data_IF_736811781637
#
_entry.id   IF_736811781637
#
_cell.length_a   1.000
_cell.length_b   1.000
_cell.length_c   1.000
_cell.angle_alpha   90.00
_cell.angle_beta   90.00
_cell.angle_gamma   90.00
#
_symmetry.space_group_name_H-M   'P 1'
#
loop_
_entity.id
_entity.type
_entity.pdbx_description
1 polymer ?
#
# COMPACT_ATOMS: atom_id res chain seq x y z
N UNK A 1 1.31 -13.30 -7.60
CA UNK A 1 1.98 -12.09 -7.74
C UNK A 1 2.08 -11.38 -6.25
N UNK A 2 3.05 -10.56 -5.85
CA UNK A 2 3.88 -10.55 -4.74
C UNK A 2 3.11 -8.94 -4.23
N UNK A 3 2.26 -9.20 -2.60
CA UNK A 3 1.49 -8.36 -2.40
C UNK A 3 2.23 -7.90 -1.15
N UNK A 4 2.10 -6.36 -0.21
CA UNK A 4 2.82 -5.84 0.45
C UNK A 4 1.77 -5.42 1.35
N UNK A 5 1.79 -5.69 2.48
CA UNK A 5 0.79 -5.06 3.62
C UNK A 5 1.73 -3.37 4.04
N UNK A 6 0.74 -2.44 4.28
CA UNK A 6 1.59 -1.06 5.19
C UNK A 6 0.90 -0.56 6.50
N UNK A 7 1.21 -0.67 6.80
CA UNK A 7 0.94 0.67 7.83
C UNK A 7 0.88 1.60 7.44
N UNK A 8 -0.41 2.78 7.42
CA UNK A 8 -0.49 3.80 6.60
C UNK A 8 -0.76 5.19 8.22
N UNK A 9 0.56 5.52 8.44
CA UNK A 9 0.27 6.82 9.67
C UNK A 9 -0.24 7.96 9.36
N UNK A 10 -1.05 8.75 9.52
CA UNK A 10 -1.67 10.09 9.53
C UNK A 10 -2.93 9.84 9.51
N UNK A 11 -3.88 8.90 9.44
CA UNK A 11 -5.56 8.30 10.17
C UNK A 11 -5.13 7.38 10.69
N UNK A 12 -5.79 6.99 11.85
CA UNK A 12 -5.52 5.84 12.74
C UNK A 12 -5.32 4.24 12.24
N UNK A 13 -3.90 3.92 12.40
CA UNK A 13 -3.59 2.90 12.27
C UNK A 13 -4.07 2.58 11.32
N UNK A 14 -4.31 2.54 10.20
CA UNK A 14 -5.32 1.75 8.49
C UNK A 14 -4.11 0.81 8.29
N UNK A 15 -4.24 -0.66 7.92
CA UNK A 15 -3.46 -1.19 7.39
C UNK A 15 -4.10 -1.53 5.96
N UNK A 16 -3.05 -2.10 4.94
CA UNK A 16 -3.38 -1.85 3.65
C UNK A 16 -2.36 -2.84 2.84
N UNK A 17 -3.24 -3.62 2.07
CA UNK A 17 -2.62 -4.63 1.18
C UNK A 17 -2.60 -3.72 -0.72
N UNK A 18 -0.74 -3.92 -1.05
CA UNK A 18 -0.88 -3.30 -2.47
C UNK A 18 0.10 -4.68 -3.11
N UNK A 19 -0.10 -4.53 -4.57
CA UNK A 19 0.54 -4.80 -5.27
C UNK A 19 2.04 -4.36 -5.70
N UNK A 20 2.60 -4.88 -6.13
CA UNK A 20 4.21 -4.38 -6.38
C UNK A 20 4.25 -3.01 -7.34
N UNK A 21 2.85 -2.78 -8.17
CA UNK A 21 3.20 -1.78 -9.39
C UNK A 21 2.70 -0.69 -8.58
N UNK A 22 1.32 -0.68 -7.40
CA UNK A 22 0.84 0.26 -6.60
C UNK A 22 2.14 0.32 -5.33
N UNK A 23 2.61 -0.27 -4.84
CA UNK A 23 3.86 -0.02 -4.53
C UNK A 23 5.08 0.85 -4.94
N UNK A 24 5.27 0.38 -6.05
CA UNK A 24 6.19 1.21 -7.16
C UNK A 24 5.45 2.85 -7.20
N UNK A 25 4.44 3.04 -7.51
CA UNK A 25 3.60 4.15 -7.78
C UNK A 25 3.66 5.20 -6.26
N UNK A 26 3.81 4.49 -5.44
CA UNK A 26 3.62 5.17 -4.01
C UNK A 26 4.79 5.22 -3.10
N UNK A 27 6.09 4.84 -3.75
CA UNK A 27 7.35 5.10 -3.28
C UNK A 27 7.39 6.20 -2.26
N UNK A 28 7.17 7.50 -2.86
CA UNK A 28 7.12 8.37 -2.25
C UNK A 28 6.55 8.47 -0.82
N UNK A 29 5.58 8.05 -0.75
CA UNK A 29 4.93 7.51 0.65
C UNK A 29 5.70 7.14 1.85
N UNK A 30 6.27 6.02 1.07
CA UNK A 30 7.18 4.83 1.58
C UNK A 30 8.52 5.44 2.26
N UNK A 31 9.37 6.31 1.50
CA UNK A 31 10.25 7.05 1.44
C UNK A 31 9.90 7.95 2.93
N UNK A 32 9.26 8.55 2.69
CA UNK A 32 8.46 9.50 3.78
C UNK A 32 7.77 9.34 5.21
N UNK A 33 8.08 8.23 5.16
CA UNK A 33 7.70 6.79 6.36
C UNK A 33 6.13 6.73 6.90
N UNK A 34 5.31 7.26 5.57
CA UNK A 34 3.80 7.39 5.61
C UNK A 34 3.41 5.76 5.20
N UNK A 35 3.74 5.14 4.92
CA UNK A 35 3.43 3.75 4.74
C UNK A 35 4.87 3.00 5.05
N UNK A 36 4.24 2.34 6.33
CA UNK A 36 5.79 1.20 7.10
C UNK A 36 5.14 -0.08 6.52
N UNK A 37 6.34 -0.42 6.08
CA UNK A 37 6.14 -2.06 5.60
C UNK A 37 5.72 -2.90 6.47
N UNK A 38 4.72 -3.73 6.97
CA UNK A 38 4.95 -4.59 7.46
C UNK A 38 4.60 -6.04 7.56
N UNK A 39 3.95 -6.49 6.38
CA UNK A 39 3.97 -7.99 5.84
C UNK A 39 3.89 -7.84 4.36
N UNK A 40 4.60 -9.38 4.18
CA UNK A 40 4.29 -10.03 2.53
C UNK A 40 4.14 -11.04 2.21
N UNK A 41 3.17 -11.26 1.01
CA UNK A 41 2.68 -12.34 0.61
C UNK A 41 3.05 -12.39 -1.04
N UNK A 42 3.57 -13.47 -1.35
CA UNK A 42 3.82 -14.04 -2.48
C UNK A 42 2.98 -14.54 -3.44
N UNK A 43 2.33 -15.28 -2.40
CA UNK A 43 0.90 -16.18 -3.40
C UNK A 43 -0.02 -16.40 -2.71
N UNK A 44 -0.66 -14.99 -2.49
CA UNK A 44 -2.29 -15.19 -1.79
C UNK A 44 -3.34 -14.34 -3.10
N UNK A 45 -4.13 -14.49 -3.02
CA UNK A 45 -5.38 -14.03 -3.62
C UNK A 45 -5.94 -12.69 -3.14
N UNK A 46 -4.95 -11.61 -2.60
CA UNK A 46 -5.18 -10.82 -1.53
C UNK A 46 -5.29 -9.56 -2.65
N UNK A 47 -6.58 -8.96 -2.78
CA UNK A 47 -6.41 -7.66 -3.43
C UNK A 47 -5.70 -6.48 -3.12
N UNK A 48 -5.66 -5.39 -4.24
CA UNK A 48 -4.69 -4.31 -3.98
C UNK A 48 -5.51 -3.31 -3.98
N UNK A 49 -5.89 -2.91 -1.96
CA UNK A 49 -6.28 -1.97 -1.94
C UNK A 49 -6.16 -0.33 -2.80
N UNK A 50 -5.68 -0.29 -3.60
CA UNK A 50 -5.13 1.12 -4.43
C UNK A 50 -5.74 0.77 -5.77
N UNK A 51 -6.16 -0.57 -6.11
CA UNK A 51 -6.34 -1.02 -7.70
C UNK A 51 -7.88 -1.18 -6.98
N UNK A 52 -8.40 -1.24 -5.98
CA UNK A 52 -9.67 -1.52 -6.37
C UNK A 52 -10.78 -0.42 -5.93
N UNK A 53 -9.94 0.53 -5.39
CA UNK A 53 -10.28 2.34 -4.73
C UNK A 53 -10.59 2.37 -3.94
N UNK A 54 -10.15 1.50 -2.55
CA UNK A 54 -10.41 1.76 -1.29
C UNK A 54 -9.38 2.66 -0.67
N UNK A 55 -8.44 2.89 -1.37
CA UNK A 55 -7.63 3.93 -0.74
C UNK A 55 -7.22 4.92 -2.15
N UNK A 56 -6.96 6.63 -1.91
CA UNK A 56 -6.62 7.48 -2.60
C UNK A 56 -4.81 7.36 -2.30
N UNK A 57 -4.48 6.56 -3.25
CA UNK A 57 -2.76 6.56 -3.60
C UNK A 57 -2.48 8.20 -3.78
N UNK A 58 -1.41 8.55 -3.06
CA UNK A 58 -1.11 10.16 -3.29
C UNK A 58 -0.82 10.61 -4.69
N UNK A 59 -1.36 10.12 -5.66
CA UNK A 59 -1.05 10.50 -7.00
C UNK A 59 -2.44 11.60 -7.27
N UNK A 60 -2.05 12.78 -7.39
CA UNK A 60 -2.57 14.36 -8.11
C UNK A 60 -4.36 14.02 -8.12
N UNK A 61 -4.45 14.85 -7.92
CA UNK A 61 -5.68 16.08 -8.68
C UNK A 61 -5.57 16.91 -7.54
#
# INVERSE_FOLDING_TARGET
MKKYKYQVTGKTDHEIWVCDACKKANNDLILKGKWKLIDRCSDCAIQCDVCTGNIVAGGKS
#
